data_IF_503317493353
#
_entry.id   IF_503317493353
#
_cell.length_a   1.000
_cell.length_b   1.000
_cell.length_c   1.000
_cell.angle_alpha   90.00
_cell.angle_beta   90.00
_cell.angle_gamma   90.00
#
_symmetry.space_group_name_H-M   'P 1'
#
loop_
_entity.id
_entity.type
_entity.pdbx_description
1 polymer ?
#
# COMPACT_ATOMS: atom_id res chain seq x y z
N UNK A 1 19.76 -12.23 -22.79
CA UNK A 1 20.02 -11.98 -21.00
C UNK A 1 19.13 -11.56 -20.62
N UNK A 2 17.95 -10.82 -21.00
CA UNK A 2 16.18 -10.28 -20.73
C UNK A 2 15.86 -11.78 -20.65
N UNK A 3 15.51 -12.24 -21.98
CA UNK A 3 14.74 -13.10 -22.22
C UNK A 3 14.92 -14.75 -20.97
N UNK A 4 16.40 -15.18 -20.65
CA UNK A 4 16.79 -15.67 -19.07
C UNK A 4 16.28 -15.75 -18.35
N UNK A 5 16.25 -14.27 -18.04
CA UNK A 5 15.57 -13.89 -16.45
C UNK A 5 14.00 -13.99 -16.25
N UNK A 6 13.35 -14.07 -17.46
CA UNK A 6 11.68 -14.02 -17.39
C UNK A 6 11.41 -15.62 -17.64
N UNK A 7 12.36 -16.30 -18.00
CA UNK A 7 12.27 -17.78 -17.91
C UNK A 7 12.73 -18.63 -16.41
N UNK A 8 13.26 -17.68 -15.91
CA UNK A 8 13.61 -18.04 -14.57
C UNK A 8 12.30 -18.28 -13.47
N UNK A 9 11.78 -19.36 -13.10
CA UNK A 9 10.61 -19.75 -11.86
C UNK A 9 10.65 -18.90 -11.10
N UNK A 10 11.69 -18.30 -10.51
CA UNK A 10 11.80 -17.53 -9.47
C UNK A 10 11.67 -16.45 -9.53
N UNK A 11 11.73 -15.80 -10.88
CA UNK A 11 11.27 -14.46 -11.31
C UNK A 11 10.02 -14.22 -11.02
N UNK A 12 9.29 -15.11 -12.10
CA UNK A 12 7.66 -15.31 -11.92
C UNK A 12 6.80 -15.09 -10.23
N UNK A 13 7.76 -15.85 -9.47
CA UNK A 13 7.38 -16.04 -8.37
C UNK A 13 7.51 -14.73 -7.61
N UNK A 14 8.41 -13.89 -7.78
CA UNK A 14 8.93 -12.93 -7.29
C UNK A 14 7.56 -11.84 -7.50
N UNK A 15 7.01 -11.75 -9.02
CA UNK A 15 6.79 -10.39 -9.81
C UNK A 15 4.74 -11.11 -9.11
N UNK A 16 4.68 -12.15 -8.99
CA UNK A 16 3.31 -12.83 -8.26
C UNK A 16 2.91 -12.58 -6.95
N UNK A 17 4.24 -12.82 -6.08
CA UNK A 17 4.42 -12.00 -4.72
C UNK A 17 4.07 -10.48 -4.42
N UNK A 18 4.92 -9.67 -5.58
CA UNK A 18 4.74 -8.32 -5.36
C UNK A 18 3.52 -7.75 -5.71
N UNK A 19 3.26 -8.37 -7.09
CA UNK A 19 1.76 -8.08 -7.39
C UNK A 19 0.22 -8.20 -6.56
N UNK A 20 0.20 -9.49 -5.53
CA UNK A 20 -0.47 -10.05 -4.65
C UNK A 20 -0.32 -8.82 -3.32
N UNK A 21 0.02 -8.34 -3.19
CA UNK A 21 0.54 -7.44 -2.23
C UNK A 21 0.20 -6.00 -2.59
N UNK A 22 0.91 -5.51 -3.18
CA UNK A 22 -0.15 -4.10 -4.26
C UNK A 22 -0.78 -4.24 -4.18
N UNK A 23 -1.87 -5.46 -4.78
CA UNK A 23 -3.22 -5.32 -4.82
C UNK A 23 -4.17 -5.38 -3.62
N UNK A 24 -3.52 -6.21 -3.34
CA UNK A 24 -4.20 -6.17 -0.95
C UNK A 24 -4.48 -4.55 -0.67
N UNK A 25 -3.25 -4.27 -0.86
CA UNK A 25 -3.18 -3.18 -0.42
C UNK A 25 -3.69 -1.60 -1.38
N UNK A 26 -3.83 -1.95 -2.60
CA UNK A 26 -4.73 -0.74 -2.95
C UNK A 26 -6.01 -0.84 -3.02
N UNK A 27 -6.84 -2.29 -2.75
CA UNK A 27 -8.54 -2.86 -2.36
C UNK A 27 -8.44 -2.28 -0.91
N UNK A 28 -7.06 -2.30 0.00
CA UNK A 28 -7.73 -1.99 1.53
C UNK A 28 -7.44 -0.14 1.14
N UNK A 29 -7.05 0.74 0.08
CA UNK A 29 -7.37 1.72 0.02
C UNK A 29 -8.36 2.27 -0.23
N UNK A 30 -8.51 1.55 -1.22
CA UNK A 30 -10.21 1.75 -2.10
C UNK A 30 -11.17 1.10 -1.26
N UNK A 31 -11.34 0.66 -0.10
CA UNK A 31 -12.63 0.06 0.50
C UNK A 31 -12.58 0.95 1.61
N UNK A 32 -11.18 1.54 1.92
CA UNK A 32 -11.19 2.88 3.54
C UNK A 32 -11.44 4.16 2.96
N UNK A 33 -10.97 4.24 1.68
CA UNK A 33 -11.77 5.73 1.08
C UNK A 33 -13.57 5.51 0.25
N UNK A 34 -13.64 4.68 -0.06
CA UNK A 34 -15.19 4.33 -0.27
C UNK A 34 -15.98 4.25 1.47
N UNK A 35 -15.32 3.99 2.13
CA UNK A 35 -16.26 4.14 3.55
C UNK A 35 -16.45 4.62 4.23
N UNK A 36 -15.00 5.77 3.94
CA UNK A 36 -15.15 7.59 4.21
C UNK A 36 -16.52 8.35 3.24
N UNK A 37 -16.28 8.35 1.97
CA UNK A 37 -17.06 8.55 0.96
C UNK A 37 -18.54 8.56 1.46
N UNK A 38 -18.82 7.06 1.83
CA UNK A 38 -20.35 6.73 1.88
C UNK A 38 -20.61 6.87 3.32
N UNK A 39 -19.71 7.46 4.17
CA UNK A 39 -20.21 8.07 5.64
C UNK A 39 -20.45 9.16 5.32
N UNK A 40 -19.62 10.42 4.63
CA UNK A 40 -20.02 11.83 4.07
C UNK A 40 -21.47 11.83 3.41
N UNK A 41 -22.07 11.22 2.49
CA UNK A 41 -22.83 11.16 1.85
C UNK A 41 -24.05 11.04 2.78
N UNK A 42 -24.03 9.51 3.57
CA UNK A 42 -25.38 9.24 4.01
C UNK A 42 -25.84 9.63 4.96
N UNK A 43 -24.36 9.91 5.82
CA UNK A 43 -24.64 10.50 7.35
C UNK A 43 -23.83 11.41 7.49
N UNK A 44 -24.17 12.88 7.22
CA UNK A 44 -24.10 13.67 7.22
C UNK A 44 -23.91 14.56 8.99
N UNK A 45 -25.30 13.80 9.38
CA UNK A 45 -24.91 14.26 10.85
C UNK A 45 -23.94 14.00 11.85
N UNK A 46 -23.45 12.80 11.51
CA UNK A 46 -22.27 12.10 11.98
C UNK A 46 -21.28 13.02 11.84
N UNK A 47 -20.89 13.59 10.62
CA UNK A 47 -19.56 13.88 9.91
C UNK A 47 -19.78 15.28 10.55
N UNK A 48 -20.48 16.30 10.67
CA UNK A 48 -21.00 17.38 11.18
C UNK A 48 -20.58 17.67 13.09
N UNK A 49 -20.81 16.43 13.81
CA UNK A 49 -20.65 16.25 15.52
C UNK A 49 -19.76 17.24 15.69
N UNK A 50 -19.36 17.69 16.17
CA UNK A 50 -18.34 18.66 17.10
C UNK A 50 -17.62 17.72 18.16
N UNK A 51 -16.29 17.12 18.53
CA UNK A 51 -15.99 17.15 18.99
C UNK A 51 -15.60 17.44 20.72
N UNK A 52 -15.47 18.65 20.46
CA UNK A 52 -15.36 18.96 21.75
C UNK A 52 -16.17 20.70 21.45
N UNK A 53 -16.97 20.92 22.66
CA UNK A 53 -17.97 22.03 22.65
C UNK A 53 -16.82 23.83 22.35
N UNK A 54 -17.52 24.45 21.47
CA UNK A 54 -16.58 25.43 21.31
C UNK A 54 -16.03 25.28 20.14
N UNK A 55 -15.39 24.26 19.95
CA UNK A 55 -14.46 23.59 18.98
C UNK A 55 -15.05 23.97 17.67
N UNK A 56 -14.25 24.14 16.85
CA UNK A 56 -14.18 23.51 15.06
C UNK A 56 -14.08 22.66 14.55
N UNK A 57 -13.52 21.69 15.50
CA UNK A 57 -12.94 20.22 15.53
C UNK A 57 -14.41 19.53 15.06
N UNK A 58 -14.89 18.97 13.92
CA UNK A 58 -15.64 17.60 13.80
C UNK A 58 -15.16 16.15 13.74
N UNK A 59 -16.68 15.25 14.19
CA UNK A 59 -15.56 14.37 13.72
C UNK A 59 -15.12 13.90 12.57
N UNK A 60 -15.85 14.49 11.24
CA UNK A 60 -15.64 14.39 10.06
C UNK A 60 -14.34 14.48 9.49
N UNK A 61 -13.58 16.09 10.40
CA UNK A 61 -11.98 16.17 10.30
C UNK A 61 -11.00 15.16 10.77
N UNK A 62 -11.71 14.88 12.09
CA UNK A 62 -10.99 13.86 12.58
C UNK A 62 -10.58 12.43 11.76
N UNK A 63 -11.70 12.02 11.43
CA UNK A 63 -11.96 11.44 10.39
C UNK A 63 -10.99 10.98 9.36
N UNK A 64 -11.11 12.46 8.53
CA UNK A 64 -10.34 12.41 7.22
C UNK A 64 -8.87 12.52 7.73
N UNK A 65 -8.31 12.90 8.98
CA UNK A 65 -6.71 13.30 9.65
C UNK A 65 -6.29 12.09 9.40
N UNK A 66 -7.35 10.94 10.20
CA UNK A 66 -7.18 9.62 10.49
C UNK A 66 -6.60 9.05 9.53
N UNK A 67 -7.71 8.96 8.52
CA UNK A 67 -7.49 8.39 7.39
C UNK A 67 -6.31 9.19 6.66
N UNK A 68 -5.55 10.50 6.17
CA UNK A 68 -4.73 10.63 5.83
C UNK A 68 -3.33 10.14 6.53
N UNK A 69 -2.95 10.05 8.21
CA UNK A 69 -1.94 9.23 8.16
C UNK A 69 -2.20 8.23 8.12
N UNK A 70 -2.78 7.13 8.14
CA UNK A 70 -3.42 5.64 7.78
C UNK A 70 -2.81 5.52 6.26
N UNK A 71 -3.25 6.09 5.52
CA UNK A 71 -2.54 6.34 4.03
C UNK A 71 -0.71 6.76 3.85
N UNK A 72 -0.75 7.67 4.56
CA UNK A 72 0.98 7.53 5.00
C UNK A 72 1.57 6.51 5.32
N UNK A 73 0.89 6.05 6.36
CA UNK A 73 1.29 4.66 6.98
C UNK A 73 1.35 3.46 6.51
N UNK A 74 0.44 3.29 5.19
CA UNK A 74 0.29 2.33 4.48
C UNK A 74 1.35 2.46 2.92
N UNK A 75 1.79 3.09 2.89
CA UNK A 75 2.28 4.11 2.03
C UNK A 75 4.07 3.37 2.52
N UNK A 76 4.47 3.96 3.85
CA UNK A 76 5.73 3.71 4.79
C UNK A 76 5.80 2.04 4.45
N UNK A 77 5.02 1.38 5.24
CA UNK A 77 4.88 -0.03 4.91
C UNK A 77 5.23 -0.78 3.70
N UNK A 78 4.52 -0.64 2.47
CA UNK A 78 4.66 -0.54 1.04
C UNK A 78 5.99 -0.52 0.73
N UNK A 79 6.66 0.93 0.70
CA UNK A 79 8.18 1.56 0.31
C UNK A 79 9.23 0.36 1.53
N UNK A 80 9.08 0.07 2.67
CA UNK A 80 9.75 -0.22 3.44
C UNK A 80 9.82 -1.95 3.63
N UNK A 81 8.69 -2.76 2.74
CA UNK A 81 8.18 -4.01 2.11
C UNK A 81 8.97 -4.26 0.59
N UNK A 82 8.80 -3.12 0.05
CA UNK A 82 9.26 -2.95 -1.08
C UNK A 82 11.18 -3.28 -1.50
N UNK A 83 11.46 -2.60 -0.57
CA UNK A 83 13.22 -2.01 -0.28
C UNK A 83 13.40 -3.26 0.42
N UNK A 84 12.73 -3.92 1.22
CA UNK A 84 13.34 -5.18 2.20
C UNK A 84 13.46 -6.36 1.76
N UNK A 85 11.69 -6.65 1.25
CA UNK A 85 12.04 -8.36 0.54
C UNK A 85 12.55 -8.26 -0.91
N UNK A 86 12.35 -7.42 -1.57
CA UNK A 86 12.65 -7.31 -3.06
C UNK A 86 14.16 -6.86 -3.89
N UNK A 87 14.53 -6.49 -3.01
CA UNK A 87 16.09 -6.34 -3.13
C UNK A 87 16.88 -7.13 -2.92
N UNK A 88 16.97 -7.48 -2.07
CA UNK A 88 17.46 -8.70 -1.57
C UNK A 88 17.66 -9.88 -1.86
N UNK A 89 16.55 -10.37 -2.48
CA UNK A 89 16.23 -11.42 -3.83
C UNK A 89 16.72 -10.81 -5.51
N UNK A 90 15.98 -9.43 -5.23
CA UNK A 90 16.68 -9.47 -6.95
C UNK A 90 18.45 -9.85 -6.63
N UNK A 91 18.97 -9.11 -5.89
CA UNK A 91 20.17 -8.82 -6.38
C UNK A 91 21.23 -10.47 -5.94
N UNK A 92 20.24 -11.33 -5.59
CA UNK A 92 20.71 -12.53 -5.33
C UNK A 92 20.75 -13.65 -6.62
N UNK A 93 19.35 -12.60 -7.70
CA UNK A 93 18.77 -13.58 -8.93
C UNK A 93 20.05 -12.69 -9.49
N UNK A 94 20.52 -11.54 -9.87
CA UNK A 94 21.34 -11.24 -10.61
C UNK A 94 22.64 -11.72 -10.37
N UNK A 95 23.07 -11.89 -9.25
CA UNK A 95 24.24 -12.06 -8.73
C UNK A 95 24.43 -13.75 -9.40
N UNK A 96 23.42 -14.88 -8.96
CA UNK A 96 23.35 -15.82 -9.83
C UNK A 96 23.72 -15.41 -11.55
N UNK A 97 23.00 -14.90 -11.84
CA UNK A 97 22.94 -15.00 -13.50
C UNK A 97 24.45 -14.34 -14.06
N UNK A 98 25.21 -13.71 -13.17
CA UNK A 98 26.45 -13.22 -13.61
C UNK A 98 27.10 -14.33 -13.16
N UNK A 99 27.70 -14.99 -12.30
CA UNK A 99 27.84 -16.35 -12.01
C UNK A 99 28.13 -17.97 -13.41
N UNK A 100 26.75 -17.83 -13.41
CA UNK A 100 26.45 -18.52 -14.73
C UNK A 100 27.34 -18.17 -16.10
N UNK A 101 26.77 -16.76 -16.18
CA UNK A 101 27.72 -15.68 -17.20
C UNK A 101 29.01 -15.95 -17.63
N UNK A 102 29.83 -16.13 -16.72
CA UNK A 102 31.16 -16.30 -16.55
C UNK A 102 31.81 -17.74 -16.23
#
# INVERSE_FOLDING_TARGET
MYENIKRDPRYAQLVRERGRFAATLALLVIAVFFAFVLLVAFVPGVIALRLVEGSNLTLGVALGFSQFVFFCLLTWVYVRRANSDFDARNAQIVADALKKAA
#
